data_IF_336157322357
#
_entry.id   IF_336157322357
#
_cell.length_a   1.000
_cell.length_b   1.000
_cell.length_c   1.000
_cell.angle_alpha   90.00
_cell.angle_beta   90.00
_cell.angle_gamma   90.00
#
_symmetry.space_group_name_H-M   'P 1'
#
loop_
_entity.id
_entity.type
_entity.pdbx_description
1 polymer ?
#
# COMPACT_ATOMS: atom_id res chain seq x y z
N UNK A 1 3.44 -21.10 12.17
CA UNK A 1 2.54 -21.73 12.35
C UNK A 1 2.00 -23.02 12.93
N UNK A 2 1.17 -23.19 14.22
CA UNK A 2 1.32 -24.11 15.35
C UNK A 2 0.87 -25.00 14.94
N UNK A 3 -0.43 -24.94 14.16
CA UNK A 3 -0.91 -26.08 13.68
C UNK A 3 -1.40 -25.92 12.37
N UNK A 4 -1.92 -27.32 11.35
CA UNK A 4 -3.06 -27.29 10.40
C UNK A 4 -3.89 -28.14 10.31
N UNK A 5 -5.07 -27.08 9.61
CA UNK A 5 -6.02 -28.08 9.62
C UNK A 5 -6.37 -29.16 8.75
N UNK A 6 -7.42 -29.73 8.52
CA UNK A 6 -7.31 -31.43 7.33
C UNK A 6 -7.70 -29.99 5.74
N UNK A 7 -7.14 -30.66 4.98
CA UNK A 7 -7.22 -30.00 3.65
C UNK A 7 -6.17 -28.85 3.49
N UNK A 8 -5.54 -28.63 4.12
CA UNK A 8 -4.57 -27.36 3.88
C UNK A 8 -3.15 -28.12 3.31
N UNK A 9 -2.78 -26.98 2.40
CA UNK A 9 -1.98 -27.47 1.40
C UNK A 9 -0.56 -26.98 1.36
N UNK A 10 0.53 -27.08 1.63
CA UNK A 10 1.31 -26.39 1.39
C UNK A 10 2.33 -25.44 2.21
N UNK A 11 1.22 -25.33 3.52
CA UNK A 11 1.50 -25.29 5.02
C UNK A 11 2.17 -26.43 5.74
N UNK A 12 3.55 -26.36 6.63
CA UNK A 12 3.46 -26.98 7.98
C UNK A 12 3.68 -26.78 8.87
N UNK A 13 3.52 -26.98 10.19
CA UNK A 13 3.93 -26.39 11.59
C UNK A 13 5.55 -26.49 12.00
N UNK A 14 5.86 -24.97 11.91
CA UNK A 14 6.98 -24.65 12.43
C UNK A 14 7.08 -23.56 10.77
N UNK A 15 6.49 -23.00 9.92
CA UNK A 15 6.81 -22.20 8.82
C UNK A 15 6.81 -20.86 9.43
N UNK A 16 7.40 -20.02 8.68
CA UNK A 16 7.00 -18.51 8.72
C UNK A 16 6.11 -18.32 8.07
N UNK A 17 5.41 -17.21 8.49
CA UNK A 17 3.90 -16.80 7.26
C UNK A 17 3.69 -15.35 7.47
N UNK A 18 3.36 -14.24 6.39
CA UNK A 18 2.97 -13.17 6.93
C UNK A 18 1.40 -13.55 5.90
N UNK A 19 0.43 -13.22 6.96
CA UNK A 19 -0.48 -12.51 6.75
C UNK A 19 -1.75 -11.21 6.00
N UNK A 20 -2.17 -11.69 4.76
CA UNK A 20 -2.52 -10.79 4.21
C UNK A 20 -3.83 -10.86 4.30
N UNK A 21 -4.63 -9.48 4.30
CA UNK A 21 -5.94 -9.24 4.54
C UNK A 21 -6.72 -9.13 2.97
N UNK A 22 -6.42 -9.41 1.99
CA UNK A 22 -6.43 -9.32 0.60
C UNK A 22 -5.91 -11.20 0.31
N UNK A 23 -7.07 -11.91 0.75
CA UNK A 23 -6.98 -13.39 0.30
C UNK A 23 -7.11 -13.55 -1.32
N UNK A 24 -6.21 -14.40 -1.61
CA UNK A 24 -6.82 -15.05 -2.89
C UNK A 24 -6.69 -16.75 -3.06
N UNK A 25 -8.01 -16.73 -3.42
CA UNK A 25 -7.63 -18.05 -3.97
C UNK A 25 -7.36 -18.66 -4.93
N UNK A 26 -6.88 -18.38 -5.87
CA UNK A 26 -6.04 -18.21 -6.99
C UNK A 26 -6.48 -18.98 -8.62
N UNK A 27 -8.05 -19.30 -8.38
CA UNK A 27 -8.78 -19.85 -9.23
C UNK A 27 -9.63 -19.40 -10.07
N UNK A 28 -10.68 -18.06 -8.76
CA UNK A 28 -11.72 -17.41 -9.77
C UNK A 28 -11.02 -16.86 -10.55
N UNK A 29 -12.09 -16.23 -11.51
CA UNK A 29 -12.24 -15.55 -12.89
C UNK A 29 -11.49 -14.86 -12.21
N UNK A 30 -11.26 -13.27 -11.75
CA UNK A 30 -10.47 -12.18 -11.42
C UNK A 30 -9.19 -12.44 -11.48
N UNK A 31 -8.82 -13.51 -10.22
CA UNK A 31 -7.97 -14.44 -10.06
C UNK A 31 -6.87 -14.89 -11.25
N UNK A 32 -7.69 -15.81 -12.07
CA UNK A 32 -6.97 -15.95 -13.37
C UNK A 32 -6.41 -14.86 -14.07
N UNK A 33 -7.04 -14.03 -14.30
CA UNK A 33 -7.01 -12.65 -15.28
C UNK A 33 -5.56 -11.80 -14.73
N UNK A 34 -5.21 -11.83 -13.13
CA UNK A 34 -3.81 -11.60 -12.82
C UNK A 34 -4.47 -10.22 -11.69
N UNK A 35 -5.50 -10.34 -11.01
CA UNK A 35 -6.40 -9.41 -10.32
C UNK A 35 -6.62 -10.21 -8.90
N UNK A 36 -5.48 -10.78 -8.51
CA UNK A 36 -5.86 -11.45 -6.96
C UNK A 36 -5.93 -10.35 -5.88
N UNK A 37 -6.25 -8.78 -5.95
CA UNK A 37 -5.97 -8.15 -5.03
C UNK A 37 -7.71 -8.10 -5.47
N UNK A 38 -8.32 -8.53 -6.11
CA UNK A 38 -9.82 -8.21 -6.34
C UNK A 38 -10.63 -9.74 -6.52
N UNK A 39 -10.07 -11.01 -5.93
CA UNK A 39 -10.51 -11.94 -5.46
C UNK A 39 -12.04 -12.11 -5.36
N UNK A 40 -12.88 -13.14 -6.07
CA UNK A 40 -14.32 -13.21 -6.38
C UNK A 40 -14.42 -13.88 -4.82
N UNK A 41 -14.00 -14.75 -4.86
CA UNK A 41 -13.88 -15.23 -3.38
C UNK A 41 -13.34 -14.70 -1.64
N UNK A 42 -12.83 -13.44 -1.80
CA UNK A 42 -11.84 -12.83 -0.76
C UNK A 42 -12.89 -12.55 0.18
N UNK A 43 -14.32 -11.80 0.16
CA UNK A 43 -15.78 -11.32 1.27
C UNK A 43 -15.57 -12.76 1.57
N UNK A 44 -16.11 -13.66 1.10
CA UNK A 44 -16.40 -15.01 1.77
C UNK A 44 -14.98 -15.65 2.34
N UNK A 45 -13.85 -15.03 2.41
CA UNK A 45 -12.88 -15.49 2.89
C UNK A 45 -12.47 -15.26 4.33
N UNK A 46 -12.94 -13.31 4.14
CA UNK A 46 -13.00 -12.81 4.96
C UNK A 46 -13.62 -12.91 6.14
N UNK A 47 -15.17 -12.75 5.44
CA UNK A 47 -16.17 -12.84 6.46
C UNK A 47 -16.02 -14.28 7.07
N UNK A 48 -16.00 -15.73 6.80
CA UNK A 48 -15.65 -16.75 7.01
C UNK A 48 -16.68 -16.82 8.65
N UNK A 49 -16.54 -18.02 9.44
CA UNK A 49 -17.38 -18.39 10.26
C UNK A 49 -16.44 -17.25 11.65
N UNK A 50 -17.47 -16.95 12.97
CA UNK A 50 -16.86 -16.93 14.12
C UNK A 50 -16.35 -17.35 14.22
N UNK A 51 -14.54 -17.33 15.34
CA UNK A 51 -13.59 -18.06 15.55
C UNK A 51 -13.27 -17.70 16.61
N UNK A 52 -13.74 -16.30 17.13
CA UNK A 52 -13.01 -15.91 18.55
C UNK A 52 -14.21 -15.89 19.82
N UNK A 53 -14.06 -15.91 20.98
CA UNK A 53 -14.86 -15.88 21.70
C UNK A 53 -14.94 -14.61 22.52
N UNK A 54 -15.82 -13.70 22.48
CA UNK A 54 -15.76 -12.29 23.20
C UNK A 54 -16.83 -12.75 24.17
N UNK A 55 -16.88 -11.86 25.05
CA UNK A 55 -17.69 -10.99 26.15
C UNK A 55 -19.13 -11.46 26.10
N UNK A 56 -19.63 -10.86 25.21
CA UNK A 56 -20.96 -11.34 24.73
C UNK A 56 -21.56 -12.48 23.43
N UNK A 57 -20.32 -13.21 23.28
CA UNK A 57 -20.43 -14.29 22.64
C UNK A 57 -19.58 -14.44 21.12
N UNK A 58 -19.57 -15.01 20.38
CA UNK A 58 -18.67 -15.61 19.39
C UNK A 58 -18.67 -14.02 18.44
N UNK A 59 -17.63 -13.57 17.97
CA UNK A 59 -16.81 -12.55 17.31
C UNK A 59 -16.29 -13.34 16.21
N UNK A 60 -16.24 -12.07 14.73
CA UNK A 60 -15.22 -12.21 13.66
C UNK A 60 -14.03 -11.54 14.25
N UNK A 61 -13.23 -12.05 13.67
CA UNK A 61 -11.81 -11.29 13.62
C UNK A 61 -11.71 -10.75 12.05
N UNK A 62 -11.11 -9.05 12.45
CA UNK A 62 -10.84 -8.07 11.27
C UNK A 62 -9.78 -8.78 9.94
N UNK A 63 -10.89 -8.36 8.52
CA UNK A 63 -10.52 -9.22 7.67
C UNK A 63 -10.07 -10.68 7.79
N UNK A 64 -10.83 -11.57 8.29
CA UNK A 64 -10.45 -13.03 8.70
C UNK A 64 -9.47 -13.37 9.20
N UNK A 65 -8.48 -12.40 9.91
CA UNK A 65 -7.34 -12.75 9.98
C UNK A 65 -7.10 -12.66 11.73
N UNK A 66 -7.32 -10.98 12.28
CA UNK A 66 -7.06 -11.11 14.07
C UNK A 66 -5.80 -11.14 14.16
N UNK A 67 -5.00 -10.71 14.04
CA UNK A 67 -3.83 -10.33 14.31
C UNK A 67 -3.64 -10.13 15.39
N UNK A 68 -3.62 -9.37 16.57
CA UNK A 68 -3.85 -8.90 17.74
C UNK A 68 -4.48 -9.99 19.03
N UNK A 69 -3.71 -10.98 18.75
CA UNK A 69 -3.79 -11.90 19.61
C UNK A 69 -2.13 -13.07 19.38
N UNK A 70 -2.36 -13.75 20.78
CA UNK A 70 -1.39 -14.61 21.00
C UNK A 70 -1.17 -15.68 19.62
N UNK A 71 -2.56 -16.35 19.40
CA UNK A 71 -3.04 -17.16 18.40
C UNK A 71 -4.16 -16.69 17.67
N UNK A 72 -4.21 -16.95 16.16
CA UNK A 72 -4.83 -16.80 15.28
C UNK A 72 -5.26 -17.58 14.64
N UNK A 73 -6.95 -18.16 14.39
CA UNK A 73 -7.22 -19.00 13.20
C UNK A 73 -7.49 -18.32 11.89
N UNK A 74 -6.78 -18.77 11.25
CA UNK A 74 -6.86 -17.94 9.57
C UNK A 74 -7.64 -19.05 8.59
N UNK A 75 -7.55 -18.55 7.29
CA UNK A 75 -7.63 -19.71 5.96
C UNK A 75 -6.59 -19.30 5.67
N UNK A 76 -6.00 -20.55 4.94
CA UNK A 76 -4.70 -20.71 3.78
C UNK A 76 -4.67 -19.60 2.95
N UNK A 77 -5.80 -19.29 2.32
CA UNK A 77 -5.64 -18.29 1.28
C UNK A 77 -5.21 -16.96 1.89
N UNK A 78 -5.11 -16.41 3.33
CA UNK A 78 -4.65 -15.31 3.56
C UNK A 78 -3.85 -15.35 4.05
N UNK A 79 -2.59 -16.41 4.30
CA UNK A 79 -1.42 -16.94 4.66
C UNK A 79 -0.46 -17.26 3.27
N UNK A 80 0.66 -16.22 3.65
CA UNK A 80 1.93 -16.73 2.44
C UNK A 80 2.98 -16.85 3.50
N UNK A 81 3.76 -18.17 2.81
CA UNK A 81 5.14 -18.45 3.52
C UNK A 81 6.01 -18.08 3.10
N UNK A 82 6.59 -17.69 4.18
CA UNK A 82 8.21 -16.51 3.86
C UNK A 82 9.39 -17.73 4.85
N UNK A 83 10.66 -17.42 3.96
CA UNK A 83 11.69 -17.61 4.57
C UNK A 83 11.61 -17.56 6.61
N UNK A 84 12.31 -18.32 6.79
CA UNK A 84 12.45 -18.33 8.06
C UNK A 84 13.50 -17.07 8.97
N UNK A 85 14.50 -16.99 7.81
CA UNK A 85 15.81 -16.17 8.06
C UNK A 85 14.77 -15.05 7.86
N UNK A 86 14.15 -14.68 7.50
CA UNK A 86 13.06 -13.12 7.65
C UNK A 86 12.88 -13.00 8.69
N UNK A 87 13.37 -11.38 9.35
CA UNK A 87 12.80 -10.72 10.57
C UNK A 87 11.64 -10.70 10.77
N UNK A 88 10.49 -11.44 11.72
CA UNK A 88 9.22 -11.35 11.64
C UNK A 88 8.57 -10.13 11.38
N UNK A 89 9.17 -8.71 12.10
CA UNK A 89 8.59 -7.12 12.33
C UNK A 89 8.78 -7.16 10.86
N UNK A 90 9.91 -6.94 10.01
CA UNK A 90 10.07 -7.02 8.78
C UNK A 90 8.94 -7.30 7.70
N UNK A 91 8.57 -8.68 8.14
CA UNK A 91 7.45 -9.62 7.43
C UNK A 91 6.52 -8.83 7.56
N UNK A 92 5.73 -8.00 8.74
CA UNK A 92 4.60 -7.79 9.51
C UNK A 92 4.20 -6.74 8.55
N UNK A 93 5.30 -6.05 8.27
CA UNK A 93 5.18 -4.29 7.34
C UNK A 93 4.97 -4.88 6.46
N UNK A 94 5.68 -5.78 5.31
CA UNK A 94 5.00 -5.99 3.94
C UNK A 94 3.63 -6.01 3.73
N UNK A 95 2.84 -7.13 4.59
CA UNK A 95 1.74 -7.70 4.47
C UNK A 95 0.70 -6.71 4.32
N UNK A 96 0.82 -5.70 4.57
CA UNK A 96 -0.27 -4.24 3.99
C UNK A 96 0.13 -2.79 3.45
N UNK A 97 1.26 -1.85 4.14
CA UNK A 97 1.34 -0.50 3.87
C UNK A 97 2.49 -0.98 2.94
N UNK A 98 3.73 -1.37 2.99
CA UNK A 98 4.12 -1.69 1.92
C UNK A 98 4.03 -2.15 0.71
N UNK A 99 3.20 -3.59 0.84
CA UNK A 99 3.19 -3.65 -0.30
C UNK A 99 2.13 -2.73 -1.23
N UNK A 100 1.30 -1.72 -0.56
CA UNK A 100 0.19 -0.77 -0.69
C UNK A 100 1.11 -0.17 -1.70
N UNK A 101 2.02 0.39 -0.81
CA UNK A 101 2.27 2.03 -1.17
C UNK A 101 3.54 1.61 -2.33
N UNK A 102 4.29 0.33 -2.10
CA UNK A 102 5.08 -0.04 -3.46
C UNK A 102 4.24 -0.15 -4.48
N UNK A 103 3.54 -1.03 -4.39
CA UNK A 103 2.54 -1.72 -5.47
C UNK A 103 1.96 -0.13 -6.51
N UNK A 104 1.29 0.77 -5.13
CA UNK A 104 0.53 2.10 -5.95
C UNK A 104 1.54 2.48 -7.54
N UNK A 105 3.15 2.81 -7.51
CA UNK A 105 3.77 3.24 -7.77
C UNK A 105 4.17 2.37 -8.78
N UNK A 106 4.15 0.98 -8.26
CA UNK A 106 5.08 0.55 -9.55
C UNK A 106 4.00 -0.53 -10.43
N UNK A 107 2.63 -0.56 -10.04
CA UNK A 107 1.79 -1.93 -10.59
C UNK A 107 0.79 -0.91 -10.90
N UNK A 108 -0.20 0.34 -10.48
CA UNK A 108 -0.81 0.97 -10.71
C UNK A 108 -0.71 2.24 -11.10
N UNK A 109 0.19 3.10 -10.97
CA UNK A 109 0.62 4.14 -11.34
C UNK A 109 1.36 3.75 -12.81
N UNK A 110 2.08 2.73 -12.88
CA UNK A 110 3.26 2.40 -13.80
C UNK A 110 4.39 2.74 -13.97
N UNK A 111 5.10 3.42 -13.22
CA UNK A 111 6.39 4.31 -13.02
C UNK A 111 7.45 3.98 -13.90
N UNK A 112 7.90 4.64 -14.84
CA UNK A 112 8.81 3.90 -15.16
C UNK A 112 10.16 5.08 -15.45
N UNK A 113 11.33 4.35 -15.96
CA UNK A 113 12.66 5.34 -15.57
C UNK A 113 12.44 6.48 -16.46
N UNK A 114 12.90 7.77 -15.88
CA UNK A 114 12.73 9.06 -16.24
C UNK A 114 11.46 9.69 -15.88
N UNK A 115 10.78 9.15 -15.25
CA UNK A 115 9.12 9.84 -14.74
C UNK A 115 9.42 10.85 -13.52
N UNK A 116 8.71 11.42 -13.95
CA UNK A 116 8.52 12.69 -12.69
C UNK A 116 7.19 12.47 -12.42
N UNK A 117 7.22 11.44 -10.50
CA UNK A 117 6.46 11.16 -9.80
C UNK A 117 6.40 12.50 -8.76
N UNK A 118 4.91 12.15 -8.11
CA UNK A 118 4.56 13.42 -6.76
C UNK A 118 3.84 12.36 -5.90
N UNK A 119 4.24 12.29 -4.65
CA UNK A 119 3.74 11.46 -3.54
C UNK A 119 3.13 12.43 -2.72
N UNK A 120 1.48 12.39 -2.19
CA UNK A 120 1.34 13.55 -1.59
C UNK A 120 0.62 12.49 -0.24
N UNK A 121 0.91 12.93 1.32
CA UNK A 121 1.02 12.79 2.27
C UNK A 121 2.47 11.19 2.31
N UNK A 122 3.14 11.46 2.89
CA UNK A 122 4.11 10.51 3.58
C UNK A 122 4.48 9.48 4.71
N UNK A 123 3.03 9.05 5.56
CA UNK A 123 2.73 8.09 5.77
C UNK A 123 3.07 6.85 5.72
N UNK A 124 2.77 5.83 6.41
CA UNK A 124 3.32 4.41 6.01
C UNK A 124 2.76 4.04 4.71
N UNK A 125 2.01 3.89 3.99
CA UNK A 125 1.42 4.07 2.83
C UNK A 125 2.67 4.73 1.91
N UNK A 126 2.38 6.20 1.54
CA UNK A 126 3.35 7.37 0.93
C UNK A 126 4.82 6.94 0.90
N UNK A 127 5.73 6.47 2.24
CA UNK A 127 6.59 6.45 1.72
C UNK A 127 7.07 4.95 1.08
N UNK A 128 6.59 4.00 1.26
CA UNK A 128 6.86 3.28 0.53
C UNK A 128 6.69 3.06 -1.22
N UNK A 129 5.24 4.38 -1.44
CA UNK A 129 5.19 4.63 -3.18
C UNK A 129 6.19 5.46 -3.54
N UNK A 130 6.85 5.93 -2.23
CA UNK A 130 8.39 6.71 -2.80
C UNK A 130 9.33 5.52 -3.13
N UNK A 131 9.61 4.97 -2.51
CA UNK A 131 10.75 3.65 -2.37
C UNK A 131 10.11 3.43 -4.02
N UNK A 132 8.81 2.85 -4.14
CA UNK A 132 8.37 2.05 -5.26
C UNK A 132 8.73 2.69 -6.59
N UNK A 133 8.75 4.04 -6.63
CA UNK A 133 9.18 5.31 -7.36
C UNK A 133 9.90 5.55 -7.76
N UNK A 134 10.98 5.24 -7.12
CA UNK A 134 12.47 5.27 -7.03
C UNK A 134 13.37 4.01 -7.42
N UNK A 135 12.75 2.91 -7.34
CA UNK A 135 13.56 1.62 -7.89
C UNK A 135 12.86 1.14 -8.53
N UNK A 136 11.55 2.05 -9.29
CA UNK A 136 11.56 1.68 -10.51
C UNK A 136 12.01 2.84 -11.75
N UNK A 137 12.82 3.84 -11.11
CA UNK A 137 14.00 4.11 -11.95
C UNK A 137 13.34 5.79 -12.18
N UNK A 138 11.98 6.34 -11.52
CA UNK A 138 12.22 7.48 -11.82
C UNK A 138 13.08 8.80 -11.81
N UNK A 139 13.10 9.41 -12.42
CA UNK A 139 13.95 10.45 -12.12
C UNK A 139 13.71 11.53 -11.55
N UNK A 140 12.17 12.43 -10.91
CA UNK A 140 12.04 12.72 -10.22
C UNK A 140 11.33 11.94 -9.25
N UNK A 141 11.55 12.32 -7.75
CA UNK A 141 10.43 11.43 -6.88
C UNK A 141 10.26 12.93 -5.96
N UNK A 142 9.36 13.36 -5.78
CA UNK A 142 8.77 15.02 -5.14
C UNK A 142 7.55 14.21 -3.90
N UNK A 143 8.55 14.17 -2.77
CA UNK A 143 7.98 14.04 -1.15
C UNK A 143 6.76 15.50 -0.88
N UNK A 144 5.37 15.07 -0.39
CA UNK A 144 4.96 16.68 -0.31
C UNK A 144 4.00 16.17 1.16
N UNK A 145 4.50 16.55 2.15
CA UNK A 145 4.16 16.40 3.54
C UNK A 145 3.89 17.54 4.08
N UNK A 146 2.83 17.78 5.00
CA UNK A 146 2.89 18.98 6.06
C UNK A 146 4.10 18.78 6.84
N UNK A 147 4.29 18.00 7.58
CA UNK A 147 5.50 17.24 8.71
C UNK A 147 6.78 17.16 8.31
N UNK A 148 7.68 18.06 8.78
CA UNK A 148 9.09 18.08 8.34
C UNK A 148 9.96 16.98 8.50
N UNK A 149 9.91 16.39 9.69
CA UNK A 149 10.36 14.77 9.86
C UNK A 149 10.42 13.84 8.63
N UNK A 150 8.77 14.01 8.25
CA UNK A 150 7.82 13.09 7.28
C UNK A 150 9.21 13.28 5.86
N UNK A 151 9.33 14.40 5.72
CA UNK A 151 9.62 15.07 4.37
C UNK A 151 11.38 15.00 4.44
N UNK A 152 12.15 15.20 5.51
CA UNK A 152 13.15 14.30 5.71
C UNK A 152 13.66 13.15 5.68
N UNK A 153 12.55 12.18 6.10
CA UNK A 153 12.85 10.61 5.80
C UNK A 153 12.49 10.34 4.84
N UNK A 154 11.63 10.79 3.89
CA UNK A 154 11.13 10.59 2.34
C UNK A 154 12.22 11.07 1.62
N UNK A 155 13.07 11.88 1.36
CA UNK A 155 14.75 11.98 1.20
C UNK A 155 15.39 10.89 1.51
N UNK A 156 15.71 10.24 2.75
CA UNK A 156 16.19 9.27 2.59
C UNK A 156 16.34 7.46 2.72
N UNK A 157 14.56 7.75 2.31
CA UNK A 157 14.41 6.31 1.42
C UNK A 157 13.99 6.52 -0.41
N UNK A 158 14.60 7.95 -0.87
CA UNK A 158 14.47 8.06 -2.54
C UNK A 158 13.59 9.10 -2.98
N UNK A 159 13.33 9.80 -2.32
CA UNK A 159 12.52 11.26 -2.86
C UNK A 159 13.59 12.32 -2.87
N UNK A 160 13.87 12.46 -4.43
CA UNK A 160 14.43 13.64 -4.88
C UNK A 160 14.14 14.91 -4.26
N UNK A 161 13.47 15.56 -3.95
CA UNK A 161 13.06 16.50 -3.64
C UNK A 161 11.25 16.22 -2.42
N UNK A 162 11.96 17.53 -1.54
CA UNK A 162 10.53 17.55 -0.80
C UNK A 162 9.67 18.75 -0.25
N UNK A 163 8.63 18.76 -0.22
CA UNK A 163 7.50 20.06 0.10
C UNK A 163 6.92 19.92 0.84
N UNK A 164 6.23 20.99 1.86
CA UNK A 164 5.31 20.84 2.51
C UNK A 164 3.58 20.81 2.32
N UNK A 165 3.66 21.40 0.94
CA UNK A 165 2.28 21.86 0.10
C UNK A 165 2.02 21.38 -0.95
N UNK A 166 0.77 20.96 -1.53
CA UNK A 166 0.66 20.86 -2.97
C UNK A 166 0.90 21.84 -3.85
N UNK A 167 0.48 23.48 -3.23
CA UNK A 167 0.88 24.35 -3.92
C UNK A 167 2.28 24.97 -3.91
N UNK A 168 3.18 24.19 -3.53
CA UNK A 168 4.57 24.37 -3.37
C UNK A 168 5.37 23.22 -4.53
N UNK A 169 4.71 22.00 -4.60
CA UNK A 169 4.82 20.72 -6.05
C UNK A 169 4.63 21.70 -6.97
N UNK A 170 3.74 22.79 -7.05
CA UNK A 170 3.49 23.04 -8.40
C UNK A 170 4.29 23.17 -9.57
N UNK A 171 5.13 24.59 -8.77
CA UNK A 171 6.14 25.07 -9.73
C UNK A 171 7.10 24.10 -9.92
N UNK A 172 7.51 23.85 -9.38
CA UNK A 172 9.03 22.56 -8.49
C UNK A 172 8.60 21.03 -9.76
N UNK A 173 7.09 20.77 -9.98
CA UNK A 173 6.70 20.18 -11.06
C UNK A 173 6.78 20.30 -12.15
N UNK A 174 6.62 21.90 -12.67
CA UNK A 174 6.74 22.82 -13.81
C UNK A 174 8.19 22.34 -14.21
N UNK A 175 9.05 23.08 -13.64
CA UNK A 175 10.69 23.13 -13.71
C UNK A 175 11.51 21.73 -14.02
N UNK A 176 10.97 20.66 -12.83
CA UNK A 176 11.50 19.41 -12.92
C UNK A 176 11.17 18.63 -14.31
N UNK A 177 9.67 18.72 -14.66
CA UNK A 177 9.32 18.59 -15.71
C UNK A 177 9.47 19.14 -17.43
N UNK A 178 10.30 19.94 -17.37
CA UNK A 178 10.26 21.21 -18.07
C UNK A 178 8.93 21.66 -18.74
N UNK A 179 7.75 22.12 -17.98
CA UNK A 179 6.12 22.53 -18.29
C UNK A 179 5.85 21.13 -18.74
N UNK A 180 5.84 20.17 -18.63
CA UNK A 180 4.97 18.80 -19.37
C UNK A 180 3.93 18.09 -17.82
N UNK A 181 4.58 18.54 -16.66
CA UNK A 181 3.89 18.27 -15.52
C UNK A 181 4.43 16.80 -14.79
N UNK A 182 3.61 16.38 -13.92
CA UNK A 182 3.59 15.19 -13.68
C UNK A 182 3.51 13.59 -14.82
N UNK A 183 4.31 12.55 -14.56
CA UNK A 183 3.81 11.26 -15.24
C UNK A 183 2.40 10.67 -14.11
N UNK A 184 2.83 10.82 -12.81
CA UNK A 184 2.71 10.23 -11.95
C UNK A 184 2.14 11.00 -10.38
N UNK A 185 0.81 10.88 -10.31
CA UNK A 185 0.61 11.84 -8.22
C UNK A 185 -0.55 10.48 -8.00
N UNK A 186 0.63 10.62 -6.62
CA UNK A 186 0.09 9.15 -5.58
C UNK A 186 -1.05 9.98 -4.31
N UNK A 187 -2.24 9.85 -4.38
CA UNK A 187 -2.34 10.46 -3.10
C UNK A 187 -2.62 9.18 -1.84
N UNK A 188 -2.10 9.77 -0.94
CA UNK A 188 -1.77 8.23 0.06
C UNK A 188 -2.06 9.21 1.17
N UNK A 189 -2.53 9.79 1.41
CA UNK A 189 -2.93 10.57 2.70
C UNK A 189 -3.99 9.51 3.44
N UNK A 190 -3.71 10.07 4.95
CA UNK A 190 -4.90 9.05 5.65
C UNK A 190 -6.20 9.99 5.54
N UNK A 191 -6.83 10.65 5.12
CA UNK A 191 -7.97 10.97 4.72
C UNK A 191 -7.98 11.96 3.61
N UNK A 192 -8.64 11.08 2.77
CA UNK A 192 -8.63 12.09 1.07
C UNK A 192 -9.82 12.91 0.75
N UNK A 193 -9.78 14.38 1.28
CA UNK A 193 -10.89 14.91 1.28
C UNK A 193 -11.49 15.59 -0.73
N UNK A 194 -12.48 16.11 -0.61
CA UNK A 194 -12.75 16.47 -1.69
C UNK A 194 -12.12 17.24 -2.44
N UNK A 195 -11.22 18.25 -1.62
CA UNK A 195 -11.08 19.46 -2.01
C UNK A 195 -9.61 18.78 -2.32
N UNK A 196 -8.27 17.96 -2.16
CA UNK A 196 -7.89 17.59 -2.40
C UNK A 196 -7.50 16.69 -3.90
N UNK A 197 -8.15 16.40 -4.83
CA UNK A 197 -8.56 15.71 -5.99
C UNK A 197 -8.19 17.11 -7.20
N UNK A 198 -8.97 18.25 -7.22
CA UNK A 198 -8.59 18.95 -8.16
C UNK A 198 -6.98 19.27 -8.00
N UNK A 199 -6.76 20.39 -7.11
CA UNK A 199 -4.83 20.39 -6.89
C UNK A 199 -3.91 19.22 -7.31
N UNK A 200 -4.36 18.33 -6.71
CA UNK A 200 -3.71 17.03 -7.24
C UNK A 200 -3.61 16.35 -8.62
N UNK A 201 -4.84 16.41 -9.29
CA UNK A 201 -5.13 16.19 -10.66
C UNK A 201 -4.39 17.49 -11.59
N UNK A 202 -4.57 18.79 -10.94
CA UNK A 202 -3.86 19.61 -11.61
C UNK A 202 -2.48 19.43 -11.74
N UNK A 203 -1.46 18.63 -10.85
CA UNK A 203 0.24 18.12 -10.79
C UNK A 203 0.08 17.83 -11.87
N UNK A 204 -0.85 16.74 -12.58
CA UNK A 204 -0.43 15.60 -13.53
C UNK A 204 -0.46 16.30 -15.14
N UNK A 205 0.20 15.66 -15.52
CA UNK A 205 0.96 16.10 -17.11
C UNK A 205 -0.01 15.27 -18.03
N UNK A 206 -0.28 15.47 -19.49
CA UNK A 206 -0.52 14.56 -20.54
C UNK A 206 -0.49 13.20 -20.32
N UNK A 207 -1.63 12.43 -20.68
CA UNK A 207 -1.76 11.55 -20.53
C UNK A 207 -1.24 10.69 -19.17
N UNK A 208 -0.85 11.43 -18.36
CA UNK A 208 -0.55 11.07 -16.60
C UNK A 208 -1.68 10.28 -16.03
N UNK A 209 -1.47 9.87 -14.42
CA UNK A 209 -1.90 9.42 -13.80
C UNK A 209 -2.48 9.78 -12.56
N UNK A 210 -3.11 9.88 -11.89
CA UNK A 210 -3.71 10.56 -10.38
C UNK A 210 -4.19 9.05 -9.85
N UNK A 211 -3.20 8.38 -8.74
CA UNK A 211 -3.66 7.16 -8.31
C UNK A 211 -4.25 7.70 -6.87
N UNK A 212 -4.93 7.20 -6.64
CA UNK A 212 -6.20 6.93 -5.28
C UNK A 212 -5.71 5.71 -4.21
N UNK A 213 -4.92 5.86 -3.48
CA UNK A 213 -4.56 4.74 -2.52
C UNK A 213 -5.26 4.55 -0.90
N UNK A 214 -5.83 6.44 -1.00
CA UNK A 214 -6.12 6.48 0.79
C UNK A 214 -7.62 5.69 1.16
N UNK A 215 -7.75 5.47 1.88
CA UNK A 215 -9.23 5.20 2.57
C UNK A 215 -10.19 7.10 3.00
N UNK A 216 -10.72 6.95 2.53
CA UNK A 216 -11.91 8.67 2.96
C UNK A 216 -12.69 8.09 3.61
N UNK A 217 -13.34 9.04 4.23
CA UNK A 217 -14.71 8.56 4.84
C UNK A 217 -15.64 7.74 4.11
N UNK A 218 -16.41 7.14 4.79
CA UNK A 218 -17.26 6.10 3.73
C UNK A 218 -18.34 6.74 3.19
N UNK A 219 -18.91 7.84 4.14
CA UNK A 219 -20.14 8.89 3.69
C UNK A 219 -19.75 10.17 2.24
N UNK A 220 -18.41 10.05 2.01
CA UNK A 220 -17.91 10.57 0.68
C UNK A 220 -18.07 10.01 -0.43
N UNK A 221 -18.54 10.25 -1.02
CA UNK A 221 -19.35 9.93 -2.27
C UNK A 221 -19.03 10.70 -3.27
N UNK A 222 -18.04 11.95 -3.55
CA UNK A 222 -18.31 13.39 -4.40
C UNK A 222 -17.21 13.77 -4.29
N UNK A 223 -16.45 13.88 -5.96
CA UNK A 223 -14.84 14.87 -5.77
C UNK A 223 -15.39 15.67 -6.94
N UNK A 224 -14.19 16.67 -6.97
CA UNK A 224 -14.83 18.07 -8.00
C UNK A 224 -13.20 17.42 -8.90
N UNK A 225 -13.61 17.34 -10.08
CA UNK A 225 -12.38 17.26 -10.99
C UNK A 225 -13.25 18.48 -12.23
N UNK A 226 -12.02 19.12 -13.59
CA UNK A 226 -12.39 19.31 -14.19
C UNK A 226 -12.23 18.77 -14.94
N UNK A 227 -13.38 18.33 -15.94
CA UNK A 227 -13.86 17.38 -16.64
C UNK A 227 -13.19 17.34 -17.79
N UNK A 228 -12.95 19.08 -19.01
CA UNK A 228 -12.40 19.19 -20.07
C UNK A 228 -10.87 18.73 -19.79
N UNK A 229 -10.11 19.18 -18.72
CA UNK A 229 -8.78 18.74 -18.61
C UNK A 229 -8.43 17.32 -18.59
N UNK A 230 -9.53 16.55 -17.82
CA UNK A 230 -9.52 15.45 -17.86
C UNK A 230 -9.60 14.49 -19.20
N UNK A 231 -10.45 15.00 -19.83
CA UNK A 231 -10.83 14.44 -21.33
C UNK A 231 -9.66 14.43 -21.93
N UNK A 232 -9.56 15.88 -21.96
CA UNK A 232 -8.53 16.73 -23.85
C UNK A 232 -7.22 16.58 -23.23
N UNK A 233 -6.76 16.20 -22.04
CA UNK A 233 -5.21 16.02 -21.64
C UNK A 233 -5.11 14.56 -21.49
N UNK A 234 -5.59 13.63 -21.93
CA UNK A 234 -5.97 12.33 -21.94
C UNK A 234 -5.56 11.71 -19.76
N UNK A 235 -5.57 12.33 -19.09
CA UNK A 235 -5.63 12.18 -17.78
C UNK A 235 -6.36 10.77 -17.47
N UNK A 236 -5.92 10.24 -16.37
CA UNK A 236 -6.11 8.95 -15.34
C UNK A 236 -6.54 9.04 -14.11
N UNK A 237 -7.68 8.81 -13.84
CA UNK A 237 -8.01 8.55 -12.10
C UNK A 237 -7.98 7.00 -11.68
N UNK A 238 -6.95 6.48 -10.94
CA UNK A 238 -7.30 4.87 -10.82
C UNK A 238 -7.24 4.71 -9.13
N UNK A 239 -8.17 3.58 -8.79
CA UNK A 239 -8.44 3.54 -7.45
C UNK A 239 -7.02 2.35 -7.53
N UNK A 240 -6.74 2.51 -6.28
CA UNK A 240 -6.11 1.42 -5.91
C UNK A 240 -5.77 0.75 -4.40
N UNK A 241 -6.63 -0.37 -4.43
CA UNK A 241 -6.39 -1.35 -3.39
C UNK A 241 -5.73 -2.19 -3.50
N UNK A 242 -4.80 -2.03 -2.24
CA UNK A 242 -3.45 -2.98 -1.65
C UNK A 242 -2.56 -2.83 -3.14
N UNK A 243 -2.46 -1.55 -3.91
CA UNK A 243 -1.06 -1.43 -5.05
C UNK A 243 -1.02 -2.22 -5.79
N UNK A 244 -2.50 -3.49 -6.36
CA UNK A 244 -2.67 -4.34 -7.15
C UNK A 244 -1.63 -5.21 -7.19
N UNK A 245 -1.04 -5.36 -5.52
CA UNK A 245 -0.18 -6.59 -5.37
C UNK A 245 -0.89 -7.91 -5.45
N UNK A 246 -0.59 -8.83 -5.66
CA UNK A 246 -1.08 -10.38 -5.52
C UNK A 246 0.49 -10.54 -3.99
N UNK A 247 -0.24 -10.81 -3.15
CA UNK A 247 0.42 -11.01 -1.86
C UNK A 247 1.29 -12.82 -1.87
N UNK A 248 0.76 -13.57 -2.45
CA UNK A 248 1.93 -14.58 -2.94
C UNK A 248 2.99 -14.43 -3.82
N UNK A 249 2.70 -13.30 -4.93
CA UNK A 249 4.04 -12.82 -5.36
C UNK A 249 4.80 -12.14 -4.86
N UNK A 250 3.75 -10.99 -4.68
CA UNK A 250 4.65 -9.75 -4.23
C UNK A 250 5.83 -9.60 -2.58
N UNK A 251 4.81 -10.28 -1.99
CA UNK A 251 5.85 -10.37 0.02
C UNK A 251 6.57 -11.17 -0.65
N UNK A 252 6.93 -11.85 -1.23
CA UNK A 252 8.16 -13.07 -0.78
C UNK A 252 9.50 -11.58 -2.35
N UNK A 253 8.64 -10.81 -3.09
CA UNK A 253 9.58 -10.31 -3.74
C UNK A 253 10.14 -8.68 -2.96
N UNK A 254 9.01 -8.48 -2.39
CA UNK A 254 9.33 -7.18 -1.24
C UNK A 254 10.21 -8.13 -0.61
N UNK A 255 10.42 -8.81 -0.07
CA UNK A 255 11.40 -9.37 1.28
C UNK A 255 12.78 -9.87 0.43
N UNK A 256 12.74 -9.93 -0.42
CA UNK A 256 14.15 -10.36 -1.01
C UNK A 256 14.82 -8.82 -1.74
N UNK A 257 14.14 -8.13 -2.11
CA UNK A 257 14.43 -6.65 -1.95
C UNK A 257 14.94 -6.38 -0.94
N UNK A 258 14.28 -6.33 0.54
CA UNK A 258 14.87 -5.77 1.58
C UNK A 258 16.08 -6.56 2.05
N UNK A 259 16.41 -7.74 1.59
CA UNK A 259 17.21 -8.84 1.69
C UNK A 259 18.87 -8.19 0.91
N UNK A 260 18.34 -7.93 0.15
CA UNK A 260 19.28 -6.85 -0.93
C UNK A 260 19.68 -5.65 -0.31
N UNK A 261 19.12 -4.82 0.27
CA UNK A 261 19.25 -3.60 0.79
C UNK A 261 18.92 -2.69 0.18
N UNK A 262 17.69 -3.14 -0.83
CA UNK A 262 16.81 -2.26 -1.79
C UNK A 262 15.48 -1.77 -1.64
N UNK A 263 15.04 -2.19 -0.62
CA UNK A 263 14.13 -1.64 0.08
C UNK A 263 14.18 -1.52 1.67
N UNK A 264 14.06 -0.33 1.84
CA UNK A 264 14.17 -0.60 3.38
C UNK A 264 13.10 -0.53 4.40
N UNK A 265 13.13 -1.14 5.17
CA UNK A 265 11.61 -1.95 6.14
C UNK A 265 12.40 -1.67 7.84
N UNK A 266 13.72 -2.00 8.12
CA UNK A 266 13.95 -1.50 9.34
C UNK A 266 13.75 0.24 10.01
N UNK A 267 13.48 0.84 9.09
CA UNK A 267 13.96 2.08 9.28
C UNK A 267 12.12 3.00 9.52
N UNK A 268 11.18 1.96 8.43
CA UNK A 268 9.78 2.41 9.44
C UNK A 268 9.13 1.97 10.27
N UNK A 269 10.14 0.90 11.13
CA UNK A 269 9.53 0.63 12.55
C UNK A 269 10.24 1.64 13.23
N UNK A 270 8.64 2.76 13.79
CA UNK A 270 9.17 3.29 14.98
C UNK A 270 9.66 3.20 16.13
N UNK A 271 8.43 2.23 16.34
CA UNK A 271 7.78 1.88 17.63
C UNK A 271 7.89 0.01 17.99
N UNK A 272 8.05 -0.17 19.09
CA UNK A 272 7.60 -1.71 19.70
C UNK A 272 6.63 -1.61 20.72
N UNK A 273 5.32 -2.59 20.99
CA UNK A 273 4.79 -2.44 22.01
C UNK A 273 4.55 -4.02 22.19
N UNK A 274 4.49 -4.34 23.48
CA UNK A 274 4.14 -5.62 23.53
C UNK A 274 2.28 -5.86 23.39
N UNK A 275 2.13 -7.23 23.27
CA UNK A 275 0.51 -7.36 22.70
C UNK A 275 -0.76 -6.62 23.97
N UNK A 276 0.18 -6.70 25.10
CA UNK A 276 -1.04 -6.05 26.36
C UNK A 276 -1.00 -4.11 26.46
N UNK A 277 0.09 -3.82 25.78
CA UNK A 277 0.41 -2.77 25.61
C UNK A 277 -0.38 -1.84 24.21
N UNK A 278 -1.21 -2.39 23.30
CA UNK A 278 -1.53 -2.44 21.87
C UNK A 278 -2.43 -1.21 22.10
N UNK A 279 -2.87 -0.70 22.99
CA UNK A 279 -3.86 0.74 23.18
C UNK A 279 -2.66 1.55 22.71
N UNK A 280 -1.71 1.42 23.15
CA UNK A 280 -0.34 2.09 23.33
C UNK A 280 0.06 2.98 22.46
N UNK A 281 0.20 1.87 21.48
CA UNK A 281 0.14 1.40 19.83
C UNK A 281 -0.98 2.00 18.79
N UNK A 282 -1.94 2.69 19.37
CA UNK A 282 -3.05 3.54 18.45
C UNK A 282 -3.18 4.64 18.96
N UNK A 283 -2.74 5.42 20.29
CA UNK A 283 -2.58 6.63 20.64
C UNK A 283 -1.76 7.23 19.56
#
# INVERSE_FOLDING_TARGET
>A
VEAVGPGVRGLEVGDHVAASFIPSCGRCPSCAEGMQYLCDNGEEIQRGKPRHKGPTGMVRAMSGIGTFSEYSVVHENSIVKVGDWYPLDAVAITSCGVATGWGSAVNVAGVKAGDTVVVIGTGGIGINAVQGAAMAGAANVIAVDPVEMKREFAQTVGATHAVASIEEAGPLVQDLSWGRGANAVLLTVGDATSDLFAPAMALVGKAGNLTLTSLSNITQNEITLNTVDLAMMGKHLHGSIYGYCNPRSDIPKLLRLYDQGKLKLDELITARYPLDEINEGYR
#
